data_IF_577751825334
#
_entry.id   IF_577751825334
#
_cell.length_a   1.000
_cell.length_b   1.000
_cell.length_c   1.000
_cell.angle_alpha   90.00
_cell.angle_beta   90.00
_cell.angle_gamma   90.00
#
_symmetry.space_group_name_H-M   'P 1'
#
loop_
_entity.id
_entity.type
_entity.pdbx_description
1 polymer ?
#
# COMPACT_ATOMS: atom_id res chain seq x y z
N UNK A 1 -14.05 26.22 -22.72
CA UNK A 1 -15.35 26.01 -23.99
C UNK A 1 -14.34 26.18 -25.03
N UNK A 2 -14.23 24.85 -25.76
CA UNK A 2 -13.98 24.68 -27.07
C UNK A 2 -12.38 24.52 -26.76
N UNK A 3 -12.26 23.36 -26.14
CA UNK A 3 -10.58 22.92 -25.86
C UNK A 3 -10.21 22.46 -26.92
N UNK A 4 -11.16 21.59 -27.61
CA UNK A 4 -11.83 20.39 -28.76
C UNK A 4 -10.61 21.16 -30.13
N UNK A 5 -11.01 22.36 -30.12
CA UNK A 5 -10.44 23.31 -31.28
C UNK A 5 -9.02 23.62 -31.02
N UNK A 6 -8.23 23.02 -29.95
CA UNK A 6 -6.83 23.72 -30.15
C UNK A 6 -6.96 24.83 -29.21
N UNK A 7 -7.58 25.35 -28.86
CA UNK A 7 -7.94 26.13 -27.90
C UNK A 7 -6.99 25.97 -25.84
N UNK A 8 -6.21 26.74 -25.74
CA UNK A 8 -5.14 26.54 -24.39
C UNK A 8 -5.70 27.53 -23.30
N UNK A 9 -6.05 27.22 -22.35
CA UNK A 9 -6.04 27.97 -21.25
C UNK A 9 -4.08 28.72 -20.47
N UNK A 10 -3.92 29.48 -20.27
CA UNK A 10 -2.78 30.36 -19.93
C UNK A 10 -2.61 29.90 -18.62
N UNK A 11 -1.39 29.60 -17.94
CA UNK A 11 -1.78 29.29 -16.52
C UNK A 11 -0.04 30.03 -16.54
N UNK A 12 0.19 30.49 -15.02
CA UNK A 12 1.44 30.57 -14.73
C UNK A 12 2.17 30.17 -13.86
N UNK A 13 3.32 28.72 -14.40
CA UNK A 13 3.97 28.32 -13.76
C UNK A 13 5.13 28.89 -12.73
N UNK A 14 5.04 28.82 -11.60
CA UNK A 14 5.91 29.19 -10.15
C UNK A 14 6.80 27.90 -10.07
N UNK A 15 7.89 28.61 -9.57
CA UNK A 15 9.18 27.50 -9.23
C UNK A 15 9.62 28.01 -8.08
N UNK A 16 10.01 26.72 -7.06
CA UNK A 16 10.90 27.03 -5.85
C UNK A 16 11.68 26.60 -5.23
N UNK A 17 13.01 26.76 -4.95
CA UNK A 17 13.62 25.85 -4.37
C UNK A 17 13.22 24.70 -3.17
N UNK A 18 12.85 24.96 -2.62
CA UNK A 18 11.98 24.02 -1.46
C UNK A 18 11.02 23.67 -1.30
N UNK A 19 10.62 22.68 -0.87
CA UNK A 19 8.59 22.50 -0.88
C UNK A 19 8.37 23.12 0.15
N UNK A 20 9.26 23.88 1.33
CA UNK A 20 8.77 24.52 2.45
C UNK A 20 8.29 25.85 1.76
N UNK A 21 9.47 26.52 0.88
CA UNK A 21 8.76 27.35 0.19
C UNK A 21 7.65 27.66 -0.81
N UNK A 22 7.15 26.61 -1.40
CA UNK A 22 5.89 26.39 -2.27
C UNK A 22 5.10 26.04 -0.87
N UNK A 23 5.09 25.22 0.28
CA UNK A 23 3.88 25.01 1.31
C UNK A 23 3.42 26.89 2.07
N UNK A 24 4.85 27.95 1.97
CA UNK A 24 4.46 28.81 2.44
C UNK A 24 3.79 30.12 1.74
N UNK A 25 4.03 29.73 0.10
CA UNK A 25 3.32 30.74 -0.37
C UNK A 25 2.32 30.41 -0.56
N UNK A 26 1.66 28.90 -1.15
CA UNK A 26 0.87 28.46 -1.22
C UNK A 26 -0.45 29.00 0.28
N UNK A 27 -0.37 28.89 1.42
CA UNK A 27 -0.84 29.17 2.50
C UNK A 27 -1.39 30.55 1.83
N UNK A 28 -0.37 31.71 1.81
CA UNK A 28 -0.60 32.90 1.42
C UNK A 28 -1.92 32.58 0.08
N UNK A 29 -1.32 32.18 -0.83
CA UNK A 29 -2.29 33.06 -2.54
C UNK A 29 -3.53 31.49 -1.81
N UNK A 30 -3.83 31.16 -1.00
CA UNK A 30 -5.35 30.28 -0.41
C UNK A 30 -6.02 31.15 0.19
N UNK A 31 -5.80 32.12 0.79
CA UNK A 31 -6.56 33.11 1.21
C UNK A 31 -6.96 34.10 -0.04
N UNK A 32 -6.03 34.34 -0.79
CA UNK A 32 -6.36 35.18 -1.82
C UNK A 32 -7.39 34.80 -2.95
N UNK A 33 -7.31 33.61 -2.90
CA UNK A 33 -8.25 32.89 -3.87
C UNK A 33 -9.34 32.37 -3.69
N UNK A 34 -9.78 32.10 -2.18
CA UNK A 34 -10.91 32.25 -1.47
C UNK A 34 -12.06 33.29 -1.61
N UNK A 35 -11.06 34.29 -0.85
CA UNK A 35 -11.35 36.07 -1.03
C UNK A 35 -12.19 36.36 -2.81
N UNK A 36 -10.93 35.86 -3.44
CA UNK A 36 -11.08 36.22 -5.08
C UNK A 36 -12.22 35.77 -5.23
N UNK A 37 -12.62 34.10 -5.73
CA UNK A 37 -13.91 33.27 -5.90
C UNK A 37 -15.05 34.01 -5.05
N UNK A 38 -14.97 34.59 -3.72
CA UNK A 38 -16.51 34.92 -3.20
C UNK A 38 -16.50 36.00 -3.83
N UNK A 39 -15.61 37.61 -3.82
CA UNK A 39 -16.15 38.15 -5.21
C UNK A 39 -16.46 38.08 -6.03
N UNK A 40 -16.11 37.49 -6.55
CA UNK A 40 -16.36 36.88 -8.20
C UNK A 40 -18.04 36.44 -8.33
N UNK A 41 -17.88 35.57 -7.38
CA UNK A 41 -19.62 34.96 -7.19
C UNK A 41 -20.28 36.07 -7.01
N UNK A 42 -19.95 37.05 -6.27
CA UNK A 42 -20.87 37.91 -5.71
C UNK A 42 -21.16 39.46 -7.02
N UNK A 43 -19.91 39.44 -7.83
CA UNK A 43 -19.82 40.26 -8.72
C UNK A 43 -20.89 39.65 -10.19
N UNK A 44 -20.85 38.59 -10.29
CA UNK A 44 -21.45 37.56 -11.85
C UNK A 44 -23.23 37.33 -10.90
N UNK A 45 -23.21 37.39 -9.51
CA UNK A 45 -24.57 37.44 -9.26
C UNK A 45 -25.02 38.68 -9.12
N UNK A 46 -24.18 39.82 -9.04
CA UNK A 46 -25.05 41.27 -9.25
C UNK A 46 -24.70 41.26 -10.72
N UNK A 47 -23.98 41.56 -11.86
CA UNK A 47 -24.17 41.59 -13.15
C UNK A 47 -25.64 40.63 -13.86
N UNK A 48 -25.63 39.53 -13.21
CA UNK A 48 -26.84 39.00 -13.67
C UNK A 48 -28.37 39.67 -13.60
N UNK A 49 -28.17 40.12 -12.49
CA UNK A 49 -29.78 40.66 -12.65
C UNK A 49 -29.80 42.41 -12.75
N UNK A 50 -28.08 43.39 -12.60
CA UNK A 50 -28.13 44.42 -13.20
C UNK A 50 -27.05 44.48 -15.42
N UNK A 51 -28.27 44.54 -16.08
CA UNK A 51 -27.95 45.42 -17.28
C UNK A 51 -27.37 46.60 -17.38
N UNK A 52 -26.04 46.71 -16.90
CA UNK A 52 -25.38 48.26 -17.28
C UNK A 52 -24.48 48.36 -16.30
N UNK A 53 -23.44 48.30 -17.46
CA UNK A 53 -21.93 49.05 -17.48
C UNK A 53 -21.41 48.99 -16.27
N UNK A 54 -19.99 48.55 -16.08
CA UNK A 54 -19.00 48.27 -15.12
C UNK A 54 -17.96 49.35 -15.40
N UNK A 55 -17.58 50.99 -14.84
CA UNK A 55 -16.35 51.89 -14.70
C UNK A 55 -15.49 51.29 -14.40
N UNK A 56 -14.37 51.61 -15.18
CA UNK A 56 -12.60 51.04 -15.32
C UNK A 56 -12.61 51.37 -13.35
N UNK A 57 -12.44 50.53 -12.59
CA UNK A 57 -11.75 50.71 -11.72
C UNK A 57 -9.81 50.26 -11.75
N UNK A 58 -9.27 50.85 -11.10
CA UNK A 58 -8.01 49.97 -10.96
C UNK A 58 -8.14 48.67 -10.39
N UNK A 59 -7.73 47.59 -11.23
CA UNK A 59 -7.57 46.56 -10.68
C UNK A 59 -6.30 46.35 -10.04
N UNK A 60 -6.18 46.05 -8.83
CA UNK A 60 -5.25 45.04 -8.71
C UNK A 60 -4.78 43.84 -9.62
N UNK A 61 -3.74 43.45 -10.13
CA UNK A 61 -3.46 41.97 -10.44
C UNK A 61 -3.36 40.75 -9.87
N UNK A 62 -3.43 41.12 -8.23
CA UNK A 62 -4.10 39.85 -7.30
C UNK A 62 -5.22 39.34 -7.11
N UNK A 63 -5.85 40.26 -7.95
CA UNK A 63 -7.53 40.07 -7.55
C UNK A 63 -8.00 39.14 -8.82
N UNK A 64 -7.44 38.96 -9.76
CA UNK A 64 -7.02 38.10 -10.86
C UNK A 64 -7.26 36.64 -10.42
N UNK A 65 -6.30 36.58 -9.20
CA UNK A 65 -5.64 34.64 -9.10
C UNK A 65 -7.33 34.35 -8.62
N UNK A 66 -7.69 33.30 -9.42
CA UNK A 66 -9.08 32.70 -8.73
C UNK A 66 -8.87 31.37 -8.45
N UNK A 67 -7.66 30.92 -9.04
CA UNK A 67 -7.59 29.20 -8.70
C UNK A 67 -6.40 28.64 -8.61
N UNK A 68 -5.47 27.64 -8.00
CA UNK A 68 -4.49 27.39 -7.50
C UNK A 68 -4.58 25.89 -8.38
N UNK A 69 -3.60 25.38 -9.29
CA UNK A 69 -3.63 23.74 -9.75
C UNK A 69 -2.33 23.03 -9.02
N UNK A 70 -2.63 21.73 -9.25
CA UNK A 70 -2.00 21.10 -8.91
C UNK A 70 -0.32 21.23 -7.78
N UNK A 71 -1.32 22.22 -6.64
CA UNK A 71 -0.23 22.42 -5.85
C UNK A 71 -0.09 21.54 -4.55
N UNK A 72 -0.77 20.14 -4.90
CA UNK A 72 -1.11 19.14 -3.40
C UNK A 72 -0.14 17.84 -3.79
N UNK A 73 0.18 17.90 -5.05
CA UNK A 73 0.85 16.80 -5.76
C UNK A 73 2.17 16.54 -5.13
N UNK A 74 2.45 15.06 -4.36
CA UNK A 74 3.48 15.02 -3.20
C UNK A 74 4.78 15.31 -4.24
N UNK A 75 5.54 15.52 -3.83
CA UNK A 75 7.38 15.87 -4.32
C UNK A 75 7.89 15.10 -5.31
N UNK A 76 7.80 13.94 -4.88
CA UNK A 76 8.45 12.55 -5.53
C UNK A 76 7.78 12.19 -6.21
N UNK A 77 6.34 11.94 -6.38
CA UNK A 77 5.52 11.76 -7.45
C UNK A 77 5.76 13.02 -8.55
N UNK A 78 5.55 14.04 -8.39
CA UNK A 78 5.79 15.15 -9.50
C UNK A 78 7.55 14.86 -9.92
N UNK A 79 8.48 14.80 -9.32
CA UNK A 79 9.96 14.56 -9.97
C UNK A 79 9.28 13.09 -10.31
N UNK A 80 8.90 12.08 -10.31
CA UNK A 80 8.78 10.84 -10.92
C UNK A 80 8.08 10.89 -12.32
N UNK A 81 7.00 11.37 -12.05
CA UNK A 81 5.98 11.75 -13.30
C UNK A 81 6.80 12.91 -14.42
N UNK A 82 7.51 13.63 -13.41
CA UNK A 82 7.65 15.15 -14.85
C UNK A 82 8.85 14.47 -15.99
N UNK A 83 9.96 13.48 -14.86
CA UNK A 83 11.23 12.82 -15.37
C UNK A 83 11.07 11.56 -16.20
N UNK A 84 9.68 10.67 -16.27
CA UNK A 84 9.36 9.50 -16.26
C UNK A 84 10.06 8.71 -15.78
N UNK A 85 10.57 8.59 -14.65
CA UNK A 85 11.08 7.67 -13.38
C UNK A 85 10.49 6.70 -12.76
N UNK A 86 10.71 5.52 -12.55
CA UNK A 86 9.59 4.01 -12.18
C UNK A 86 10.42 3.67 -11.41
N UNK A 87 10.23 3.41 -9.87
CA UNK A 87 10.87 1.90 -9.38
C UNK A 87 10.70 0.36 -9.77
N UNK A 88 11.96 0.04 -10.00
CA UNK A 88 11.95 -1.55 -10.50
C UNK A 88 12.66 -1.34 -11.64
N UNK A 89 12.69 -0.34 -12.38
CA UNK A 89 13.19 0.13 -13.55
C UNK A 89 14.93 0.02 -13.76
N UNK A 90 15.70 0.04 -14.73
CA UNK A 90 16.93 0.07 -15.21
C UNK A 90 17.63 1.43 -15.76
N UNK A 91 18.06 2.19 -14.66
CA UNK A 91 19.03 3.32 -15.44
C UNK A 91 19.91 3.50 -15.49
N UNK A 92 21.11 4.22 -16.62
CA UNK A 92 21.94 4.79 -16.43
C UNK A 92 22.15 6.19 -15.97
N UNK A 93 22.48 6.36 -14.90
CA UNK A 93 22.97 7.56 -13.85
C UNK A 93 24.09 8.53 -14.41
N UNK A 94 24.37 9.50 -14.65
CA UNK A 94 25.40 10.69 -15.16
C UNK A 94 24.94 11.53 -14.24
N UNK A 95 26.10 12.01 -13.97
CA UNK A 95 26.18 13.36 -13.30
C UNK A 95 27.08 14.59 -13.96
N UNK A 96 26.45 15.58 -14.35
CA UNK A 96 27.02 16.96 -15.39
C UNK A 96 26.50 18.03 -14.21
N UNK A 97 27.50 19.33 -15.11
CA UNK A 97 27.24 20.54 -14.40
C UNK A 97 25.56 21.28 -14.30
N UNK A 98 24.84 20.52 -15.46
CA UNK A 98 23.44 20.89 -15.30
C UNK A 98 22.62 19.68 -14.70
N UNK A 99 22.86 18.57 -13.77
CA UNK A 99 22.57 17.90 -12.93
C UNK A 99 22.54 16.35 -13.25
N UNK A 100 21.98 15.62 -12.29
CA UNK A 100 21.57 14.25 -12.73
C UNK A 100 20.53 14.16 -13.56
N UNK A 101 21.28 13.14 -14.86
CA UNK A 101 20.39 12.25 -15.68
C UNK A 101 20.49 11.14 -15.54
N UNK A 102 19.19 10.56 -15.89
CA UNK A 102 18.90 9.21 -15.56
C UNK A 102 17.73 8.49 -17.04
N UNK A 103 18.88 8.01 -17.72
CA UNK A 103 18.98 7.08 -19.33
C UNK A 103 18.01 5.62 -19.30
N UNK A 104 16.91 5.40 -18.90
CA UNK A 104 16.34 4.26 -18.91
C UNK A 104 16.89 3.57 -19.59
N UNK A 105 17.60 1.55 -19.52
CA UNK A 105 17.77 1.16 -20.00
C UNK A 105 16.66 -0.23 -20.29
N UNK A 106 15.97 0.02 -21.67
CA UNK A 106 14.65 -0.54 -22.10
C UNK A 106 15.91 -2.47 -22.30
N UNK A 107 16.64 -2.73 -22.45
CA UNK A 107 17.76 -4.16 -22.63
C UNK A 107 17.69 -4.32 -22.50
N UNK A 108 17.04 -3.93 -20.06
CA UNK A 108 17.27 -5.27 -19.10
C UNK A 108 16.16 -5.25 -18.54
N UNK A 109 15.54 -6.47 -18.78
CA UNK A 109 14.32 -6.82 -18.56
C UNK A 109 13.99 -7.30 -17.28
N UNK A 110 15.37 -8.18 -17.03
CA UNK A 110 15.20 -9.13 -15.70
C UNK A 110 15.32 -8.05 -14.51
N UNK A 111 14.75 -8.40 -13.39
CA UNK A 111 14.86 -7.01 -12.27
C UNK A 111 16.38 -7.43 -11.29
N UNK A 112 16.59 -6.36 -11.10
CA UNK A 112 18.03 -6.47 -9.94
C UNK A 112 17.60 -7.61 -8.85
N UNK A 113 18.30 -8.28 -8.09
CA UNK A 113 18.47 -9.22 -6.85
C UNK A 113 18.69 -7.94 -6.12
N UNK A 114 17.90 -8.09 -4.95
CA UNK A 114 18.06 -7.28 -3.52
C UNK A 114 18.52 -8.15 -2.63
N UNK A 115 18.99 -7.99 -1.16
CA UNK A 115 18.74 -8.68 -0.59
C UNK A 115 17.48 -8.52 0.60
N UNK A 116 16.90 -9.77 0.74
CA UNK A 116 15.45 -10.08 1.49
C UNK A 116 15.66 -10.93 2.83
N UNK A 117 15.07 -9.80 3.57
CA UNK A 117 14.69 -9.99 4.99
C UNK A 117 13.51 -10.26 5.37
N UNK A 118 13.14 -11.39 5.35
CA UNK A 118 11.87 -11.50 6.00
C UNK A 118 11.39 -12.04 7.78
N UNK A 119 11.08 -11.46 8.86
CA UNK A 119 11.28 -11.73 9.75
C UNK A 119 9.77 -11.68 10.39
N UNK A 120 9.91 -12.41 11.72
CA UNK A 120 8.67 -12.47 12.34
C UNK A 120 8.99 -12.31 14.27
N UNK A 121 8.17 -11.84 15.23
CA UNK A 121 8.67 -12.06 16.55
C UNK A 121 7.93 -12.47 17.45
N UNK A 122 7.96 -13.60 18.32
CA UNK A 122 7.45 -14.05 19.65
C UNK A 122 7.56 -13.11 21.08
N UNK A 123 6.42 -13.15 21.54
CA UNK A 123 6.96 -11.83 22.45
C UNK A 123 5.79 -12.83 24.05
N UNK A 124 7.00 -12.31 25.28
CA UNK A 124 5.73 -12.90 26.47
C UNK A 124 4.36 -12.05 26.47
N UNK A 125 3.20 -12.34 27.15
CA UNK A 125 2.36 -11.66 27.60
C UNK A 125 1.58 -12.51 28.74
N UNK A 126 0.67 -11.48 28.88
CA UNK A 126 -0.09 -11.73 30.05
C UNK A 126 -1.38 -12.39 29.92
N UNK A 127 -1.80 -13.03 30.78
CA UNK A 127 -2.85 -14.43 30.19
C UNK A 127 -4.17 -13.46 30.02
N UNK A 128 -5.02 -13.48 28.92
CA UNK A 128 -5.90 -12.68 28.44
C UNK A 128 -5.90 -11.19 27.77
N UNK A 129 -4.74 -11.13 27.66
CA UNK A 129 -3.96 -10.15 27.40
C UNK A 129 -3.13 -9.85 26.33
N UNK A 130 -3.14 -8.65 25.13
CA UNK A 130 -2.52 -8.51 23.95
C UNK A 130 -1.01 -8.21 24.86
N UNK A 131 -0.18 -8.57 23.72
CA UNK A 131 1.19 -7.91 24.60
C UNK A 131 1.47 -6.79 24.73
N UNK A 132 2.07 -6.25 25.70
CA UNK A 132 2.60 -4.69 25.93
C UNK A 132 4.00 -4.42 25.83
N UNK A 133 4.76 -3.90 25.10
CA UNK A 133 6.19 -3.47 24.93
C UNK A 133 6.68 -2.65 25.98
N UNK A 134 6.35 -1.99 26.91
CA UNK A 134 6.60 -1.69 28.28
C UNK A 134 7.23 -2.44 29.15
N UNK A 135 6.72 -3.70 29.09
CA UNK A 135 6.50 -4.73 30.12
C UNK A 135 6.83 -6.36 29.66
N UNK A 136 6.18 -6.43 28.41
CA UNK A 136 6.66 -7.97 27.76
C UNK A 136 7.79 -7.48 27.42
N UNK A 137 8.65 -8.87 27.00
CA UNK A 137 9.67 -9.19 26.00
C UNK A 137 10.03 -9.97 24.88
N UNK A 138 10.52 -9.81 24.27
CA UNK A 138 10.77 -10.83 22.72
C UNK A 138 11.43 -12.43 23.39
N UNK A 139 10.91 -13.53 23.10
CA UNK A 139 11.39 -14.62 23.25
C UNK A 139 11.79 -15.16 22.23
N UNK A 140 11.84 -14.66 20.55
CA UNK A 140 12.24 -15.08 19.69
C UNK A 140 12.20 -14.21 18.49
N UNK A 141 13.37 -14.10 17.61
CA UNK A 141 12.58 -13.63 16.55
C UNK A 141 13.48 -14.79 15.65
N UNK A 142 12.77 -14.93 14.59
CA UNK A 142 13.17 -15.98 13.31
C UNK A 142 12.76 -15.00 12.21
N UNK A 143 14.12 -15.24 11.06
CA UNK A 143 13.95 -14.31 10.01
C UNK A 143 14.79 -15.18 8.92
N UNK A 144 13.85 -14.94 7.33
CA UNK A 144 14.64 -15.61 6.46
C UNK A 144 15.34 -14.31 5.95
N UNK A 145 16.87 -14.75 5.43
CA UNK A 145 17.75 -13.71 4.17
C UNK A 145 18.02 -14.44 3.11
N UNK A 146 17.57 -14.11 2.04
CA UNK A 146 17.53 -14.56 0.83
C UNK A 146 17.57 -16.22 0.99
N UNK A 147 16.50 -16.71 1.69
CA UNK A 147 16.13 -17.89 1.50
C UNK A 147 17.02 -18.80 2.59
N UNK A 148 17.85 -18.82 3.38
CA UNK A 148 18.59 -19.27 4.74
C UNK A 148 18.05 -18.44 6.13
N UNK A 149 17.44 -19.48 6.93
CA UNK A 149 16.57 -19.36 7.97
C UNK A 149 18.16 -19.05 9.40
N UNK A 150 17.05 -18.37 10.47
CA UNK A 150 17.78 -18.01 11.19
C UNK A 150 16.85 -17.47 12.54
N UNK A 151 17.41 -18.16 13.52
CA UNK A 151 16.46 -17.92 15.12
C UNK A 151 17.45 -17.63 16.10
N UNK A 152 17.19 -16.05 16.72
CA UNK A 152 17.74 -15.93 17.75
C UNK A 152 16.47 -16.12 18.77
N UNK A 153 17.54 -17.17 20.13
CA UNK A 153 16.39 -17.29 21.03
C UNK A 153 16.84 -16.48 22.43
N UNK A 154 15.93 -15.81 22.96
CA UNK A 154 16.29 -15.62 24.51
C UNK A 154 16.17 -16.43 25.18
N UNK A 155 17.19 -16.63 26.16
CA UNK A 155 17.01 -17.91 27.29
C UNK A 155 16.69 -17.78 28.77
N UNK A 156 15.97 -16.42 29.09
CA UNK A 156 15.70 -15.88 30.26
C UNK A 156 13.76 -15.98 29.90
N UNK A 157 13.28 -16.04 28.71
CA UNK A 157 12.06 -16.59 28.51
C UNK A 157 11.83 -18.09 28.09
N UNK A 158 12.57 -18.83 27.44
CA UNK A 158 12.54 -19.69 27.09
C UNK A 158 13.49 -20.94 27.75
N UNK A 159 12.83 -22.11 27.97
CA UNK A 159 13.66 -22.91 29.45
C UNK A 159 15.26 -23.65 28.76
N UNK A 160 15.14 -24.39 27.27
CA UNK A 160 16.67 -24.99 27.42
C UNK A 160 16.90 -24.49 26.02
N UNK A 161 18.54 -24.20 25.62
CA UNK A 161 18.77 -24.41 24.49
C UNK A 161 18.39 -25.35 23.23
N UNK A 162 17.91 -23.95 22.08
CA UNK A 162 17.13 -24.77 20.90
C UNK A 162 18.69 -25.29 19.87
N UNK A 163 18.08 -26.20 19.25
CA UNK A 163 19.51 -27.30 18.30
C UNK A 163 18.54 -26.21 17.46
N UNK A 164 19.65 -26.25 15.66
CA UNK A 164 19.27 -26.00 14.50
C UNK A 164 18.00 -26.73 13.85
N UNK A 165 17.45 -26.06 13.39
CA UNK A 165 15.63 -26.34 12.70
C UNK A 165 15.84 -26.55 11.53
N UNK A 166 15.39 -27.40 10.86
CA UNK A 166 15.12 -27.86 9.43
C UNK A 166 13.18 -27.90 9.44
N UNK A 167 12.26 -26.80 8.96
CA UNK A 167 11.52 -26.85 9.10
C UNK A 167 11.03 -26.32 6.86
N UNK A 168 10.60 -27.48 6.41
CA UNK A 168 10.58 -27.33 5.15
C UNK A 168 9.21 -28.04 4.71
N UNK A 169 8.40 -27.50 5.18
CA UNK A 169 6.24 -27.67 4.24
C UNK A 169 6.63 -28.32 3.51
N UNK A 170 7.00 -27.91 2.40
CA UNK A 170 7.07 -28.58 0.77
C UNK A 170 8.30 -28.43 0.10
N UNK A 171 8.83 -29.02 -0.90
CA UNK A 171 10.06 -28.99 -1.45
C UNK A 171 10.68 -27.99 -1.85
N UNK A 172 9.38 -26.71 -2.41
CA UNK A 172 9.89 -25.38 -2.95
C UNK A 172 10.09 -24.19 -1.73
N UNK A 173 9.73 -24.72 -0.51
CA UNK A 173 9.58 -24.08 0.72
C UNK A 173 10.66 -24.62 1.65
N UNK A 174 11.79 -24.38 1.23
CA UNK A 174 12.87 -25.36 2.03
C UNK A 174 13.26 -24.07 3.52
N UNK A 175 13.18 -24.28 4.31
CA UNK A 175 13.67 -23.61 5.79
C UNK A 175 14.77 -24.50 6.34
N UNK A 176 16.35 -23.93 6.51
CA UNK A 176 17.00 -24.21 6.92
C UNK A 176 17.03 -23.40 7.97
N UNK A 177 17.06 -23.48 9.15
CA UNK A 177 17.32 -22.16 10.28
C UNK A 177 18.74 -22.84 11.42
N UNK A 178 19.81 -21.30 11.43
CA UNK A 178 21.06 -21.56 12.10
C UNK A 178 20.23 -20.62 13.30
N UNK A 179 20.05 -21.60 14.67
CA UNK A 179 19.75 -21.49 16.04
C UNK A 179 20.93 -20.51 16.38
N UNK A 180 20.51 -19.32 17.11
CA UNK A 180 21.69 -18.63 18.08
C UNK A 180 20.83 -17.99 19.16
N UNK A 181 21.51 -19.04 20.55
CA UNK A 181 20.65 -19.06 21.53
C UNK A 181 21.56 -17.55 22.46
N UNK A 182 21.08 -16.47 22.78
CA UNK A 182 21.51 -15.61 24.06
C UNK A 182 20.93 -15.81 25.33
N UNK A 183 21.79 -14.80 25.92
CA UNK A 183 21.50 -14.78 27.45
C UNK A 183 19.97 -14.16 27.80
N UNK A 184 20.00 -13.30 27.39
CA UNK A 184 19.01 -12.25 27.66
C UNK A 184 18.23 -11.49 26.36
N UNK A 185 17.57 -10.66 26.55
CA UNK A 185 16.65 -10.08 25.05
C UNK A 185 18.01 -9.20 25.26
N UNK A 186 18.37 -8.34 25.87
CA UNK A 186 19.18 -7.13 25.16
C UNK A 186 20.51 -8.31 24.37
N UNK A 187 20.68 -9.18 24.28
CA UNK A 187 21.41 -9.93 23.62
C UNK A 187 21.10 -10.06 21.88
N UNK A 188 19.90 -10.55 22.57
CA UNK A 188 18.77 -10.71 21.34
C UNK A 188 18.42 -9.69 20.73
N UNK A 189 18.30 -8.53 20.28
CA UNK A 189 18.41 -7.15 19.79
C UNK A 189 19.57 -6.94 19.41
N UNK A 190 20.78 -7.50 20.28
CA UNK A 190 22.31 -6.59 19.70
C UNK A 190 22.29 -7.52 18.26
N UNK A 191 22.13 -8.87 18.79
CA UNK A 191 22.89 -9.98 17.69
C UNK A 191 21.59 -9.57 16.64
N UNK A 192 20.57 -9.28 16.55
CA UNK A 192 19.72 -8.65 15.53
C UNK A 192 20.64 -7.78 14.53
N UNK A 193 20.06 -6.62 14.93
CA UNK A 193 21.14 -5.64 14.46
C UNK A 193 22.62 -5.91 13.93
N UNK A 194 23.02 -6.54 14.42
CA UNK A 194 24.60 -7.05 14.15
C UNK A 194 24.37 -7.26 12.75
N UNK A 195 23.37 -8.75 12.94
CA UNK A 195 23.33 -9.19 11.54
C UNK A 195 22.49 -8.69 10.45
N UNK A 196 21.96 -7.71 10.90
CA UNK A 196 21.29 -6.55 9.35
C UNK A 196 22.39 -6.09 9.17
N UNK A 197 23.29 -5.23 9.78
CA UNK A 197 24.35 -4.69 9.55
C UNK A 197 25.00 -5.28 8.34
N UNK A 198 25.68 -6.42 8.50
CA UNK A 198 26.39 -7.49 7.87
C UNK A 198 25.65 -7.74 6.39
N UNK A 199 24.29 -8.37 6.32
CA UNK A 199 23.19 -8.66 5.50
C UNK A 199 23.12 -8.05 4.16
N UNK A 200 22.85 -6.74 5.44
CA UNK A 200 22.32 -5.03 4.69
C UNK A 200 21.16 -5.43 3.90
N UNK A 201 20.07 -5.73 4.28
CA UNK A 201 19.17 -6.03 3.11
C UNK A 201 18.06 -4.58 2.69
N UNK A 202 18.01 -4.82 1.46
CA UNK A 202 17.30 -3.82 0.80
C UNK A 202 15.71 -4.12 0.98
N UNK A 203 15.36 -4.87 1.22
CA UNK A 203 13.72 -4.68 1.70
C UNK A 203 13.67 -5.97 3.07
N UNK A 204 12.75 -5.04 4.12
CA UNK A 204 12.26 -6.32 4.86
C UNK A 204 10.60 -6.09 5.27
N UNK A 205 11.14 -7.88 5.15
CA UNK A 205 9.42 -7.99 5.20
C UNK A 205 8.65 -8.77 6.42
N UNK A 206 7.60 -8.59 6.62
CA UNK A 206 6.49 -8.66 8.23
C UNK A 206 5.46 -9.28 7.17
N UNK A 207 4.74 -9.52 8.83
CA UNK A 207 3.11 -10.05 8.40
C UNK A 207 2.55 -9.01 9.52
N UNK A 208 2.13 -8.01 9.23
CA UNK A 208 1.65 -7.24 9.96
C UNK A 208 2.37 -6.56 11.21
N UNK A 209 3.47 -6.53 10.76
CA UNK A 209 4.60 -5.79 11.67
C UNK A 209 4.77 -4.15 11.74
N UNK A 210 4.14 -3.54 10.95
CA UNK A 210 3.47 -2.13 11.06
C UNK A 210 3.21 -1.55 12.25
N UNK A 211 2.31 -2.93 12.69
CA UNK A 211 1.32 -2.61 14.02
C UNK A 211 1.73 -3.39 15.41
N UNK A 212 2.56 -4.39 14.93
CA UNK A 212 3.26 -5.16 15.56
C UNK A 212 4.87 -5.32 16.08
N UNK A 213 4.88 -5.94 15.42
CA UNK A 213 6.86 -6.13 15.38
C UNK A 213 7.59 -5.01 15.27
N UNK A 214 7.46 -4.28 14.32
CA UNK A 214 8.56 -2.93 14.51
C UNK A 214 8.25 -1.86 15.82
N UNK A 215 6.84 -1.84 16.19
CA UNK A 215 6.89 -0.69 17.25
C UNK A 215 7.41 -1.63 18.57
N UNK A 216 7.22 -2.86 18.67
CA UNK A 216 7.20 -3.68 19.79
C UNK A 216 8.90 -3.42 19.92
N UNK A 217 9.56 -4.27 18.58
CA UNK A 217 10.93 -4.32 18.94
C UNK A 217 11.69 -2.55 19.03
N UNK A 218 10.89 -1.63 18.40
CA UNK A 218 11.36 0.04 18.74
C UNK A 218 11.21 0.68 20.47
N UNK A 219 10.22 -0.02 21.28
CA UNK A 219 9.71 -0.01 22.67
C UNK A 219 11.08 -0.65 22.97
N UNK A 220 10.80 -2.11 23.14
CA UNK A 220 12.40 -2.73 23.47
C UNK A 220 13.59 -2.47 23.85
N UNK A 221 14.10 -2.14 22.24
CA UNK A 221 15.26 -1.52 22.14
C UNK A 221 15.89 -0.46 22.92
N UNK A 222 14.62 0.76 22.74
CA UNK A 222 14.89 1.84 23.47
C UNK A 222 15.36 1.93 25.28
N UNK A 223 14.27 0.22 25.58
CA UNK A 223 14.31 0.04 27.39
C UNK A 223 15.82 -0.54 27.63
N UNK A 224 16.32 -0.52 26.72
CA UNK A 224 18.24 -1.44 27.30
C UNK A 224 18.87 -0.33 26.25
N UNK A 225 18.56 0.74 25.86
CA UNK A 225 19.64 2.38 25.74
C UNK A 225 20.24 1.50 24.11
N UNK A 226 19.40 1.13 23.04
CA UNK A 226 19.43 1.23 21.77
C UNK A 226 18.65 1.80 20.88
N UNK A 227 19.04 2.80 19.98
CA UNK A 227 18.19 3.47 18.92
C UNK A 227 17.95 2.71 17.55
N UNK A 228 16.89 2.01 17.89
CA UNK A 228 16.29 0.72 16.62
C UNK A 228 16.88 2.19 14.94
N UNK A 229 16.75 3.43 15.20
CA UNK A 229 16.75 4.36 13.81
C UNK A 229 18.76 4.12 13.73
N UNK A 230 19.63 4.50 14.74
CA UNK A 230 20.50 4.42 14.39
C UNK A 230 21.36 2.90 13.87
N UNK A 231 20.64 1.68 14.43
CA UNK A 231 21.27 0.71 14.26
C UNK A 231 20.79 0.17 13.18
N UNK A 232 19.87 0.34 12.62
CA UNK A 232 18.55 0.20 11.22
C UNK A 232 18.38 1.00 10.35
N UNK A 233 18.13 2.33 10.70
CA UNK A 233 18.10 3.37 10.37
C UNK A 233 16.29 3.47 9.75
N UNK A 234 15.71 2.78 10.51
CA UNK A 234 14.10 2.57 10.54
C UNK A 234 13.27 3.71 11.55
N UNK A 235 12.64 3.96 11.78
CA UNK A 235 11.51 4.53 12.63
C UNK A 235 9.91 4.55 12.65
N UNK A 236 9.71 4.01 13.57
CA UNK A 236 8.19 3.91 13.94
C UNK A 236 7.85 5.43 13.62
N UNK A 237 6.93 5.66 12.32
CA UNK A 237 5.77 6.69 12.91
C UNK A 237 4.07 7.00 13.77
N UNK A 238 4.39 7.13 14.78
CA UNK A 238 3.43 6.86 15.74
C UNK A 238 1.82 7.66 14.97
N UNK A 239 1.89 8.34 14.05
CA UNK A 239 0.91 8.99 13.65
C UNK A 239 -0.06 8.18 12.96
N UNK A 240 1.30 7.54 12.06
CA UNK A 240 0.84 7.11 10.93
C UNK A 240 0.63 5.63 11.11
N UNK A 241 1.24 4.88 12.24
CA UNK A 241 1.17 3.41 12.35
C UNK A 241 1.82 2.76 11.49
N UNK A 242 3.33 3.33 11.04
CA UNK A 242 3.88 2.44 9.33
C UNK A 242 5.66 2.82 10.29
N UNK A 243 6.34 1.90 10.31
CA UNK A 243 7.76 1.76 10.31
C UNK A 243 8.63 2.05 8.90
N UNK A 244 9.64 2.60 8.81
CA UNK A 244 9.93 3.34 7.55
C UNK A 244 11.66 3.47 7.17
N UNK A 245 12.16 3.20 6.74
CA UNK A 245 13.83 3.55 6.58
C UNK A 245 13.58 3.92 5.02
N UNK A 246 14.76 5.15 5.22
CA UNK A 246 15.62 5.81 3.92
C UNK A 246 16.20 5.36 2.61
N UNK A 247 16.50 4.18 3.04
CA UNK A 247 17.50 3.65 2.34
C UNK A 247 17.18 2.20 1.95
N UNK A 248 16.10 1.27 2.85
CA UNK A 248 15.65 0.07 2.63
C UNK A 248 13.85 -0.33 3.16
N UNK A 249 13.27 -0.70 1.71
CA UNK A 249 11.63 -0.59 1.74
C UNK A 249 11.21 -1.81 3.08
N UNK A 250 10.26 -1.32 3.57
CA UNK A 250 9.39 -2.56 4.50
C UNK A 250 8.03 -2.64 3.58
N UNK A 251 8.09 -3.65 3.35
CA UNK A 251 6.55 -4.41 2.87
C UNK A 251 6.33 -4.90 3.76
N UNK A 252 4.71 -5.08 4.06
CA UNK A 252 4.26 -5.77 5.55
C UNK A 252 2.96 -6.42 4.15
N UNK A 253 3.29 -7.38 4.26
CA UNK A 253 2.08 -8.72 3.81
C UNK A 253 1.04 -8.35 4.01
N UNK A 254 1.07 -8.11 5.01
CA UNK A 254 -0.74 -7.91 5.56
C UNK A 254 -1.72 -6.80 4.70
N UNK A 255 -0.46 -5.69 3.89
CA UNK A 255 -1.72 -4.61 3.54
C UNK A 255 -1.52 -4.96 1.94
N UNK A 256 -0.77 -6.07 1.60
CA UNK A 256 -1.42 -6.89 0.54
C UNK A 256 -2.31 -7.91 0.38
N UNK A 257 -2.39 -8.71 1.60
CA UNK A 257 -3.81 -9.27 1.89
C UNK A 257 -5.06 -8.59 1.69
N UNK A 258 -4.79 -7.40 3.24
CA UNK A 258 -6.19 -6.81 2.94
C UNK A 258 -6.34 -5.83 1.62
N UNK A 259 -6.19 -5.47 0.81
CA UNK A 259 -6.46 -4.83 -0.74
C UNK A 259 -6.54 -6.07 -2.01
N UNK A 260 -5.21 -7.27 -1.78
CA UNK A 260 -5.23 -7.66 -3.20
C UNK A 260 -5.39 -8.85 -3.31
N UNK A 261 -5.38 -9.87 -1.82
CA UNK A 261 -5.29 -11.29 -2.11
C UNK A 261 -6.50 -11.61 -2.25
N UNK A 262 -7.52 -11.00 -2.62
CA UNK A 262 -9.37 -11.35 -2.82
C UNK A 262 -9.76 -12.57 -1.55
N UNK A 263 -9.02 -12.19 -0.60
CA UNK A 263 -9.54 -12.99 0.17
C UNK A 263 -10.63 -12.61 1.50
N UNK A 264 -11.39 -13.25 2.03
CA UNK A 264 -12.50 -12.68 3.34
C UNK A 264 -11.80 -12.12 4.03
N UNK A 265 -12.55 -11.74 4.72
CA UNK A 265 -11.65 -10.79 5.93
C UNK A 265 -11.64 -12.13 6.81
N UNK A 266 -12.42 -13.01 7.30
CA UNK A 266 -12.30 -14.10 7.82
C UNK A 266 -11.47 -14.99 7.92
N UNK A 267 -10.64 -15.23 6.74
CA UNK A 267 -9.58 -15.63 6.91
C UNK A 267 -8.06 -14.89 6.09
N UNK A 268 -7.83 -13.36 6.10
CA UNK A 268 -6.69 -12.75 6.25
C UNK A 268 -5.84 -13.02 7.67
N UNK A 269 -5.72 -13.83 8.37
CA UNK A 269 -4.62 -14.29 9.02
C UNK A 269 -3.83 -15.56 8.62
N UNK A 270 -2.32 -14.73 9.16
CA UNK A 270 -0.85 -15.37 8.14
C UNK A 270 -1.23 -16.84 7.86
N UNK A 271 -1.75 -18.10 9.15
CA UNK A 271 -2.18 -19.04 8.49
C UNK A 271 -2.89 -19.83 8.06
N UNK A 272 -4.46 -19.03 7.65
CA UNK A 272 -5.47 -19.09 6.68
C UNK A 272 -4.95 -18.54 5.05
N UNK A 273 -4.24 -17.46 4.79
CA UNK A 273 -3.25 -16.82 4.16
C UNK A 273 -2.56 -18.24 3.87
N UNK A 274 -1.79 -18.33 4.09
CA UNK A 274 -0.57 -19.77 4.15
C UNK A 274 -1.16 -20.93 3.78
N UNK A 275 -2.31 -21.20 3.86
CA UNK A 275 -3.13 -22.44 3.70
C UNK A 275 -3.62 -22.42 2.20
N UNK A 276 -4.19 -21.31 1.95
CA UNK A 276 -5.02 -20.44 1.07
C UNK A 276 -4.21 -20.08 -0.50
N UNK A 277 -2.48 -19.49 -0.26
CA UNK A 277 -1.99 -19.05 -1.12
C UNK A 277 -0.50 -19.75 -1.08
N UNK A 278 0.01 -20.61 0.14
CA UNK A 278 1.18 -21.20 -0.39
C UNK A 278 0.64 -22.59 -0.58
N UNK A 279 -0.08 -23.10 0.29
CA UNK A 279 -0.98 -24.68 0.10
C UNK A 279 -0.62 -25.59 1.08
N UNK A 280 0.25 -24.91 2.01
CA UNK A 280 0.15 -26.38 3.18
C UNK A 280 -0.63 -25.34 4.43
N UNK A 281 -0.77 -26.67 5.42
CA UNK A 281 -1.23 -25.76 6.86
C UNK A 281 -0.03 -25.42 7.69
N UNK A 282 0.41 -24.29 8.21
CA UNK A 282 1.68 -24.02 9.21
C UNK A 282 1.02 -25.02 10.39
N UNK A 283 2.33 -24.74 11.43
CA UNK A 283 2.03 -25.24 12.65
C UNK A 283 1.61 -23.93 13.26
N UNK A 284 0.64 -24.49 14.45
CA UNK A 284 -0.35 -23.41 15.02
C UNK A 284 0.00 -23.62 16.76
N UNK A 285 0.18 -22.59 17.11
CA UNK A 285 0.19 -22.62 18.60
C UNK A 285 -1.02 -21.61 19.03
N UNK A 286 -1.75 -22.06 20.19
CA UNK A 286 -2.73 -21.01 20.79
C UNK A 286 -2.18 -20.13 21.56
N UNK A 287 -2.08 -18.26 21.37
CA UNK A 287 -2.17 -17.39 21.86
C UNK A 287 -1.39 -17.63 23.11
N UNK A 288 -2.68 -17.74 23.69
CA UNK A 288 -2.77 -18.31 25.73
C UNK A 288 -1.45 -19.21 25.77
N UNK A 289 -0.79 -20.19 24.57
CA UNK A 289 0.01 -21.44 25.28
C UNK A 289 1.39 -21.32 25.20
N UNK A 290 1.44 -19.67 24.33
CA UNK A 290 3.04 -19.96 23.71
C UNK A 290 4.19 -19.26 24.92
N UNK A 291 3.98 -18.74 26.28
CA UNK A 291 4.44 -18.26 27.19
C UNK A 291 4.50 -19.61 27.93
N UNK A 292 4.09 -20.46 28.23
CA UNK A 292 3.81 -21.42 28.50
C UNK A 292 5.05 -22.45 27.94
N UNK A 293 4.63 -22.65 26.75
CA UNK A 293 5.63 -23.74 26.04
C UNK A 293 7.02 -22.92 25.33
N UNK A 294 7.05 -21.61 25.51
CA UNK A 294 8.50 -21.42 25.74
C UNK A 294 9.28 -21.96 26.83
N UNK A 295 8.60 -22.48 28.09
CA UNK A 295 8.84 -23.34 29.15
C UNK A 295 8.86 -24.77 29.14
N UNK A 296 8.25 -25.37 28.82
CA UNK A 296 7.51 -26.52 28.92
C UNK A 296 8.19 -27.22 27.29
N UNK A 297 7.49 -26.60 26.10
CA UNK A 297 8.07 -27.35 25.47
C UNK A 297 8.80 -26.47 23.79
N UNK A 298 9.88 -26.21 25.01
CA UNK A 298 10.79 -25.29 23.70
C UNK A 298 11.32 -25.07 22.80
N UNK A 299 11.48 -26.34 22.15
CA UNK A 299 11.36 -26.56 20.78
C UNK A 299 10.33 -26.86 19.79
N UNK A 300 9.27 -26.76 20.28
CA UNK A 300 7.73 -26.87 19.66
C UNK A 300 7.99 -25.53 19.77
N UNK A 301 7.92 -24.56 20.63
CA UNK A 301 7.40 -23.00 19.94
C UNK A 301 8.81 -22.64 19.47
N UNK A 302 9.88 -23.26 19.21
CA UNK A 302 10.91 -22.70 18.26
C UNK A 302 10.17 -23.21 16.49
N UNK A 303 9.83 -24.19 16.83
CA UNK A 303 9.76 -24.59 15.74
C UNK A 303 8.28 -23.42 15.05
N UNK A 304 7.28 -23.57 15.75
CA UNK A 304 5.89 -22.34 15.16
C UNK A 304 6.83 -21.05 15.07
N UNK A 305 7.97 -20.34 15.85
CA UNK A 305 8.54 -18.99 15.57
C UNK A 305 9.10 -19.79 14.00
N UNK A 306 9.51 -20.18 13.45
CA UNK A 306 10.61 -20.62 12.35
C UNK A 306 9.03 -21.01 11.54
N UNK A 307 8.19 -21.72 11.52
CA UNK A 307 7.27 -21.60 10.59
C UNK A 307 6.15 -20.18 9.98
N UNK A 308 6.16 -19.25 11.09
CA UNK A 308 5.44 -17.83 10.81
C UNK A 308 6.90 -17.47 9.67
N UNK A 309 7.93 -17.25 9.92
CA UNK A 309 9.35 -16.66 9.13
C UNK A 309 9.29 -17.38 7.76
N UNK A 310 9.26 -18.66 7.69
CA UNK A 310 8.52 -19.72 6.68
C UNK A 310 7.91 -19.07 5.33
N UNK A 311 6.41 -18.90 6.14
CA UNK A 311 5.59 -18.14 5.70
C UNK A 311 5.22 -17.10 4.89
N UNK A 312 5.76 -16.19 6.09
CA UNK A 312 5.91 -14.69 5.69
C UNK A 312 6.62 -14.33 4.44
N UNK A 313 8.24 -15.49 4.42
CA UNK A 313 9.25 -15.32 3.32
C UNK A 313 8.29 -15.60 1.91
N UNK A 314 7.99 -16.78 1.65
CA UNK A 314 7.94 -17.30 0.85
C UNK A 314 6.02 -16.79 0.32
N UNK A 315 5.17 -15.86 1.21
CA UNK A 315 4.34 -15.55 0.37
C UNK A 315 4.68 -14.67 0.31
N UNK A 316 5.91 -13.84 0.30
CA UNK A 316 6.11 -12.53 0.24
C UNK A 316 6.94 -12.57 -1.16
N UNK A 317 7.97 -13.43 -1.26
CA UNK A 317 8.69 -13.95 -2.28
C UNK A 317 7.52 -14.57 -3.59
N UNK A 318 6.63 -15.44 -3.07
CA UNK A 318 5.54 -15.87 -4.30
C UNK A 318 4.69 -15.06 -4.97
N UNK A 319 4.27 -13.93 -4.21
CA UNK A 319 3.19 -13.30 -4.40
C UNK A 319 3.00 -11.64 -4.56
N UNK A 320 3.58 -11.35 -3.11
CA UNK A 320 3.69 -10.06 -3.01
C UNK A 320 4.99 -8.99 -3.38
N UNK A 321 6.29 -9.52 -3.45
CA UNK A 321 6.99 -8.95 -4.73
C UNK A 321 7.35 -8.95 -5.94
N UNK A 322 6.88 -10.11 -6.38
CA UNK A 322 6.50 -9.52 -8.22
C UNK A 322 5.47 -9.24 -8.43
N UNK A 323 4.14 -8.88 -7.51
CA UNK A 323 3.25 -8.06 -8.00
C UNK A 323 3.17 -6.24 -7.92
N UNK A 324 3.91 -5.98 -6.10
CA UNK A 324 3.99 -4.78 -6.16
C UNK A 324 5.40 -4.30 -6.89
N UNK A 325 6.59 -4.81 -7.53
CA UNK A 325 7.39 -4.71 -8.26
C UNK A 325 7.08 -4.35 -9.61
N UNK A 326 6.22 -5.11 -9.92
CA UNK A 326 5.78 -4.90 -11.41
C UNK A 326 4.55 -3.83 -11.35
N UNK A 327 4.06 -3.34 -10.54
CA UNK A 327 3.23 -2.12 -10.40
C UNK A 327 4.09 -0.88 -10.08
N UNK A 328 4.67 -0.83 -9.26
CA UNK A 328 6.12 0.01 -9.30
C UNK A 328 6.92 0.73 -10.33
N UNK A 329 7.27 -0.47 -11.54
CA UNK A 329 7.21 0.21 -12.91
C UNK A 329 6.47 0.97 -14.02
N UNK A 330 5.39 1.03 -13.21
CA UNK A 330 4.40 1.94 -13.98
C UNK A 330 3.86 3.22 -13.20
N UNK A 331 3.54 2.69 -11.87
CA UNK A 331 3.47 4.08 -10.97
C UNK A 331 3.80 5.07 -10.52
N UNK A 332 4.10 5.75 -10.42
CA UNK A 332 5.17 6.94 -10.23
C UNK A 332 5.51 7.01 -8.84
N UNK A 333 5.61 5.76 -7.80
CA UNK A 333 5.39 5.86 -6.12
C UNK A 333 6.80 5.00 -6.09
N UNK A 334 7.42 4.63 -4.93
CA UNK A 334 8.26 3.74 -4.48
C UNK A 334 7.08 2.23 -4.06
N UNK A 335 7.36 1.07 -3.41
CA UNK A 335 7.03 0.36 -3.29
C UNK A 335 6.23 0.18 -2.01
N UNK A 336 6.87 0.63 -1.11
CA UNK A 336 6.26 0.72 -0.12
C UNK A 336 5.14 1.39 -0.03
N UNK A 337 4.96 2.73 -0.65
CA UNK A 337 3.76 3.58 -0.82
C UNK A 337 3.09 2.18 -1.96
N UNK A 338 3.68 1.99 -3.00
CA UNK A 338 2.06 1.14 -3.86
C UNK A 338 1.77 0.18 -3.36
N UNK A 339 2.62 -0.41 -1.92
CA UNK A 339 1.83 -1.36 -1.04
C UNK A 339 0.55 -1.09 -0.40
N UNK A 340 0.76 0.15 0.47
CA UNK A 340 -0.16 0.67 1.56
C UNK A 340 -1.60 1.23 0.93
N UNK A 341 -1.13 2.32 -0.41
CA UNK A 341 -2.15 3.15 -0.63
C UNK A 341 -3.09 2.41 -1.51
N UNK A 342 -4.53 3.08 -1.27
CA UNK A 342 -5.78 2.40 -1.69
C UNK A 342 -5.63 2.11 -2.82
N UNK A 343 -6.15 0.97 -3.86
CA UNK A 343 -6.61 1.22 -5.30
C UNK A 343 -6.63 2.31 -6.20
N UNK A 344 -7.68 3.07 -5.45
CA UNK A 344 -8.23 4.55 -5.81
C UNK A 344 -7.27 5.31 -6.21
N UNK A 345 -6.03 5.38 -4.84
CA UNK A 345 -5.09 6.15 -5.09
C UNK A 345 -3.93 5.94 -6.27
N UNK A 346 -3.96 4.72 -6.23
CA UNK A 346 -3.15 4.04 -7.19
C UNK A 346 -3.54 4.73 -8.77
N UNK A 347 -4.98 4.44 -9.04
CA UNK A 347 -5.38 4.85 -10.48
C UNK A 347 -5.56 6.39 -10.35
N UNK A 348 -5.38 7.26 -9.83
CA UNK A 348 -5.25 8.92 -9.57
C UNK A 348 -3.50 9.03 -9.79
N UNK A 349 -2.90 7.98 -9.54
CA UNK A 349 -1.58 8.38 -9.97
C UNK A 349 -1.04 8.07 -11.22
N UNK A 350 -1.69 6.73 -12.00
CA UNK A 350 -1.77 6.45 -13.57
C UNK A 350 -2.48 7.63 -13.97
N UNK A 351 -3.49 8.18 -13.73
CA UNK A 351 -4.10 9.15 -14.68
C UNK A 351 -3.37 10.51 -14.75
N UNK A 352 -2.59 10.96 -13.55
CA UNK A 352 -1.70 11.72 -13.53
C UNK A 352 -0.47 11.80 -14.45
N UNK A 353 -0.19 10.76 -14.55
CA UNK A 353 0.86 10.11 -15.62
C UNK A 353 0.53 10.69 -16.96
N UNK A 354 -0.63 9.87 -17.62
CA UNK A 354 -1.34 10.52 -18.47
C UNK A 354 -1.76 11.75 -18.86
N UNK A 355 -2.51 12.21 -17.82
CA UNK A 355 -3.51 13.87 -17.78
C UNK A 355 -1.61 14.97 -18.45
N UNK A 356 -0.30 14.18 -17.31
CA UNK A 356 0.89 14.98 -17.74
C UNK A 356 1.57 15.20 -18.97
N UNK A 357 1.28 13.70 -19.65
CA UNK A 357 2.04 13.62 -20.88
C UNK A 357 1.33 14.19 -22.21
N UNK A 358 -0.16 14.08 -21.88
CA UNK A 358 -1.06 14.58 -22.69
C UNK A 358 -1.51 16.98 -22.45
N UNK A 359 -0.67 16.75 -21.42
CA UNK A 359 -0.31 18.41 -21.39
C UNK A 359 -1.64 19.13 -20.92
N UNK A 360 -2.43 17.84 -20.03
CA UNK A 360 -3.58 18.54 -19.33
C UNK A 360 -3.86 18.35 -18.39
N UNK A 361 -3.70 19.90 -17.60
CA UNK A 361 -3.96 20.22 -16.13
C UNK A 361 -4.80 19.28 -15.08
N UNK A 362 -3.83 18.68 -14.06
CA UNK A 362 -4.82 17.91 -13.22
C UNK A 362 -6.10 18.62 -12.88
N UNK A 363 -7.23 18.34 -12.38
CA UNK A 363 -8.32 18.77 -11.19
C UNK A 363 -7.42 19.26 -10.04
N UNK A 364 -7.98 20.19 -9.36
CA UNK A 364 -8.17 20.16 -7.78
C UNK A 364 -8.71 18.72 -7.12
N UNK A 365 -8.90 18.03 -5.99
CA UNK A 365 -9.53 16.86 -5.41
C UNK A 365 -11.08 17.77 -5.62
N UNK A 366 -11.82 16.33 -5.62
CA UNK A 366 -13.27 17.03 -5.35
C UNK A 366 -13.26 17.18 -3.39
N UNK A 367 -14.18 18.40 -3.71
CA UNK A 367 -14.81 19.13 -2.37
C UNK A 367 -15.97 18.89 -2.64
N UNK A 368 -16.78 18.08 -1.64
CA UNK A 368 -18.25 17.96 -1.61
C UNK A 368 -18.79 19.26 -1.10
N UNK A 369 -19.78 19.27 -1.45
CA UNK A 369 -20.80 20.94 -0.81
C UNK A 369 -21.56 19.89 0.73
N UNK A 370 -21.20 20.90 1.55
CA UNK A 370 -22.01 20.51 2.82
C UNK A 370 -23.15 20.01 2.66
N UNK A 371 -24.25 20.82 1.77
CA UNK A 371 -25.20 21.14 1.74
C UNK A 371 -25.79 20.54 0.27
N UNK A 372 -26.72 19.48 -0.11
CA UNK A 372 -27.43 19.31 -1.50
C UNK A 372 -28.91 19.13 -1.04
N UNK A 373 -29.36 20.07 -2.27
CA UNK A 373 -31.08 20.40 -1.66
C UNK A 373 -31.66 19.27 -2.95
N UNK A 374 -32.59 18.72 -2.92
CA UNK A 374 -33.09 17.88 -4.05
C UNK A 374 -34.97 18.19 -3.95
N UNK A 375 -35.15 19.22 -5.04
CA UNK A 375 -36.39 20.27 -4.46
C UNK A 375 -36.23 21.07 -3.49
N UNK A 376 -37.24 21.07 -1.98
CA UNK A 376 -37.14 21.35 -1.03
C UNK A 376 -36.60 20.85 -0.44
N UNK A 377 -36.00 19.39 -0.34
CA UNK A 377 -35.70 18.46 0.91
C UNK A 377 -34.05 18.21 0.66
N UNK A 378 -33.43 18.19 1.76
CA UNK A 378 -32.01 18.24 2.25
C UNK A 378 -31.58 16.93 1.94
N UNK A 379 -31.00 16.26 1.04
CA UNK A 379 -30.15 14.93 0.98
C UNK A 379 -29.16 14.97 2.09
N UNK A 380 -29.57 13.67 2.73
CA UNK A 380 -28.48 13.15 3.43
C UNK A 380 -27.74 12.33 2.85
N UNK A 381 -27.40 11.82 1.66
CA UNK A 381 -26.30 11.17 0.69
C UNK A 381 -27.26 11.06 -1.04
N UNK A 382 -26.23 11.31 -1.80
CA UNK A 382 -26.56 11.10 -2.97
C UNK A 382 -25.34 10.03 -3.54
N UNK A 383 -25.89 9.28 -4.19
CA UNK A 383 -25.83 8.01 -4.75
C UNK A 383 -26.44 7.54 -6.17
N UNK A 384 -25.74 6.52 -6.86
CA UNK A 384 -26.73 6.25 -8.08
C UNK A 384 -26.64 4.73 -7.83
N UNK A 385 -27.96 4.26 -8.21
CA UNK A 385 -27.87 2.58 -8.29
C UNK A 385 -27.19 1.92 -8.92
N UNK A 386 -26.64 0.70 -7.67
CA UNK A 386 -25.68 0.37 -7.77
C UNK A 386 -25.83 -1.46 -8.75
N UNK A 387 -25.41 -2.41 -8.53
CA UNK A 387 -25.44 -3.79 -9.20
C UNK A 387 -27.08 -4.30 -8.72
N UNK A 388 -27.50 -4.92 -9.69
CA UNK A 388 -28.66 -5.67 -9.48
C UNK A 388 -28.32 -6.86 -9.06
N UNK A 389 -29.19 -7.43 -7.54
CA UNK A 389 -28.98 -8.59 -7.33
C UNK A 389 -30.07 -9.35 -7.15
N UNK A 390 -30.25 -10.46 -7.39
CA UNK A 390 -31.23 -11.95 -7.42
C UNK A 390 -31.23 -13.08 -6.92
N UNK A 391 -31.92 -13.68 -5.82
CA UNK A 391 -31.60 -15.27 -5.85
C UNK A 391 -33.04 -15.38 -6.04
N UNK A 392 -33.13 -15.97 -7.65
CA UNK A 392 -34.59 -16.69 -8.41
C UNK A 392 -35.10 -17.88 -7.35
N UNK A 393 -33.89 -18.71 -7.16
CA UNK A 393 -34.54 -20.02 -6.97
C UNK A 393 -33.07 -20.56 -5.53
N UNK A 394 -33.58 -21.20 -4.75
CA UNK A 394 -32.72 -21.70 -3.70
C UNK A 394 -32.97 -23.39 -3.53
N UNK A 395 -31.77 -23.88 -3.42
CA UNK A 395 -31.76 -25.55 -3.62
C UNK A 395 -30.52 -26.13 -4.09
N UNK A 396 -31.02 -27.71 -3.86
CA UNK A 396 -29.81 -28.54 -4.14
C UNK A 396 -29.66 -28.90 -5.68
N UNK A 397 -28.89 -28.28 -6.60
CA UNK A 397 -28.87 -28.29 -8.02
C UNK A 397 -27.90 -29.24 -8.28
N UNK A 398 -28.42 -30.44 -8.89
CA UNK A 398 -26.91 -31.38 -9.22
C UNK A 398 -27.19 -32.15 -10.20
N UNK A 399 -25.77 -32.51 -11.01
CA UNK A 399 -25.83 -32.89 -12.48
C UNK A 399 -26.17 -34.26 -12.68
N UNK A 400 -26.29 -34.65 -11.61
CA UNK A 400 -27.21 -36.34 -11.51
C UNK A 400 -28.28 -36.65 -10.62
N UNK A 401 -29.21 -35.18 -10.89
CA UNK A 401 -30.99 -34.97 -9.99
C UNK A 401 -31.54 -34.48 -11.38
N UNK A 402 -32.13 -35.11 -11.85
CA UNK A 402 -33.48 -34.99 -12.76
C UNK A 402 -33.95 -33.39 -11.98
N UNK A 403 -33.73 -32.34 -13.29
CA UNK A 403 -34.48 -30.79 -12.89
C UNK A 403 -35.17 -30.42 -13.72
N UNK A 404 -37.12 -30.16 -13.48
CA UNK A 404 -37.85 -29.71 -14.38
C UNK A 404 -37.45 -28.32 -15.15
N UNK A 405 -37.83 -28.35 -16.18
CA UNK A 405 -37.68 -26.89 -16.94
C UNK A 405 -39.36 -26.57 -17.63
N UNK A 406 -39.83 -25.89 -17.32
CA UNK A 406 -40.81 -24.93 -18.06
C UNK A 406 -40.17 -23.73 -19.39
N UNK A 407 -39.98 -24.65 -20.34
CA UNK A 407 -39.42 -23.40 -21.48
C UNK A 407 -41.02 -23.13 -22.02
N UNK A 408 -40.19 -21.22 -22.34
CA UNK A 408 -41.49 -20.79 -23.47
C UNK A 408 -41.18 -20.99 -24.60
N UNK A 409 -42.23 -21.20 -25.56
CA UNK A 409 -41.89 -21.42 -26.89
C UNK A 409 -41.82 -19.89 -27.82
N UNK A 410 -42.25 -19.25 -27.15
CA UNK A 410 -41.87 -18.15 -28.00
C UNK A 410 -40.52 -17.26 -28.28
N UNK A 411 -39.83 -17.79 -26.71
CA UNK A 411 -38.49 -17.54 -26.88
C UNK A 411 -37.53 -18.30 -27.92
N UNK A 412 -37.78 -19.41 -28.41
CA UNK A 412 -37.41 -19.93 -29.68
C UNK A 412 -37.56 -20.13 -30.77
N UNK A 413 -38.72 -19.21 -31.19
CA UNK A 413 -39.41 -18.56 -32.46
C UNK A 413 -38.48 -17.57 -32.50
N UNK A 414 -37.10 -17.45 -33.37
CA UNK A 414 -36.44 -16.31 -34.27
C UNK A 414 -37.65 -16.17 -35.56
N UNK A 415 -37.95 -15.53 -35.96
CA UNK A 415 -38.72 -14.80 -36.87
C UNK A 415 -37.97 -14.16 -37.76
N UNK A 416 -37.05 -14.99 -37.88
CA UNK A 416 -35.94 -14.35 -39.40
C UNK A 416 -36.87 -14.85 -40.73
N UNK A 417 -37.60 -15.03 -40.79
CA UNK A 417 -38.52 -14.32 -42.20
C UNK A 417 -37.97 -13.10 -42.87
N UNK A 418 -36.64 -13.40 -44.16
CA UNK A 418 -36.16 -12.52 -44.51
C UNK A 418 -37.09 -12.42 -45.80
N UNK A 419 -38.38 -11.75 -45.69
CA UNK A 419 -38.99 -11.42 -47.10
C UNK A 419 -38.41 -11.18 -48.24
N UNK A 420 -37.35 -11.77 -49.06
CA UNK A 420 -37.23 -11.72 -50.33
C UNK A 420 -38.60 -11.62 -51.05
N UNK A 421 -38.50 -9.84 -50.98
CA UNK A 421 -39.77 -9.35 -52.19
C UNK A 421 -38.52 -9.62 -53.01
N UNK A 422 -39.06 -10.55 -54.45
CA UNK A 422 -38.45 -10.21 -55.58
C UNK A 422 -39.84 -9.13 -56.30
N UNK A 423 -39.12 -8.70 -57.50
CA UNK A 423 -40.20 -7.49 -58.09
C UNK A 423 -40.72 -8.40 -59.08
N UNK A 424 -41.68 -7.89 -59.02
CA UNK A 424 -42.85 -8.56 -59.94
C UNK A 424 -42.44 -8.29 -61.67
N UNK A 425 -42.13 -9.38 -62.33
CA UNK A 425 -42.17 -9.14 -64.09
C UNK A 425 -42.49 -8.45 -64.89
#
# INVERSE_FOLDING_TARGET
KNHLSGLRRSYLKISFDTVQQLTHVKRDLTHIVERNQTKFDTIEAYESILTGKSKQRSQDFIDYITDLREYDVPYHVRYAIDNDVRCGQWYDVSVSSSGVMLEKRTDLLQRAEVHVCAFDIETTKLPLKFPDAEYDSVMMISYMVDGQGYLIINRECVAEDIEDIEYTPKPEYEGHFKVTNVKNEEGLLRHWFAHMQVVKPGIYVTYNGDFFDWPFLETRATHYGLSMKDELGFSCDKNQGECRAKFACHLDCFAWVKRDSYLPQGSQGLKAVTKAKLGYDPLEVNPEDMVRFAMEKPQMMASYSVSDAVSTYYLYMTYVHPFIFSLATIIPMPPDEVLRKGSGTLCEMLLMVQAYKANVICPNKHQSDPEKFYGSQLLESETYIGGHVECLESGVFRSDLPTSFKLDPSAYEVNHVVKISLPPD
#
